data_IF_103217163521
#
_entry.id   IF_103217163521
#
_cell.length_a   1.000
_cell.length_b   1.000
_cell.length_c   1.000
_cell.angle_alpha   90.00
_cell.angle_beta   90.00
_cell.angle_gamma   90.00
#
_symmetry.space_group_name_H-M   'P 1'
#
loop_
_entity.id
_entity.type
_entity.pdbx_description
1 polymer ?
#
# COMPACT_ATOMS: atom_id res chain seq x y z
N UNK A 1 5.83 13.33 16.46
CA UNK A 1 7.54 13.74 16.96
C UNK A 1 8.19 14.17 15.40
N UNK A 2 8.62 15.20 15.51
CA UNK A 2 9.63 15.60 14.62
C UNK A 2 10.68 15.56 15.22
N UNK A 3 12.06 14.82 14.20
CA UNK A 3 12.90 14.98 14.51
C UNK A 3 14.35 15.93 14.84
N UNK A 4 14.52 16.47 15.73
CA UNK A 4 15.80 17.04 15.53
C UNK A 4 16.60 17.33 14.66
N UNK A 5 17.45 18.80 14.96
CA UNK A 5 18.13 18.64 13.58
C UNK A 5 19.45 18.14 13.64
N UNK A 6 20.06 17.66 14.99
CA UNK A 6 21.51 17.19 15.16
C UNK A 6 20.92 15.12 15.05
N UNK A 7 19.90 14.78 15.33
CA UNK A 7 18.84 14.18 14.49
C UNK A 7 18.73 13.23 13.43
N UNK A 8 18.34 14.46 12.36
CA UNK A 8 18.49 14.55 11.25
C UNK A 8 20.27 14.53 10.66
N UNK A 9 21.05 15.19 11.12
CA UNK A 9 22.37 15.25 10.92
C UNK A 9 23.09 14.00 11.02
N UNK A 10 22.89 13.42 12.40
CA UNK A 10 23.54 12.18 12.79
C UNK A 10 23.41 10.99 11.59
N UNK A 11 21.62 11.05 10.88
CA UNK A 11 21.07 9.99 10.62
C UNK A 11 21.97 10.31 9.31
N UNK A 12 21.84 11.06 8.69
CA UNK A 12 22.81 11.53 7.17
C UNK A 12 24.27 11.47 7.14
N UNK A 13 24.68 11.53 8.42
CA UNK A 13 26.65 11.33 8.50
C UNK A 13 26.46 10.04 8.60
N UNK A 14 25.29 9.16 9.14
CA UNK A 14 26.02 7.88 8.81
C UNK A 14 25.05 6.94 7.99
N UNK A 15 24.22 7.07 7.32
CA UNK A 15 23.28 6.57 6.39
C UNK A 15 23.49 6.78 4.66
N UNK A 16 23.87 8.22 4.78
CA UNK A 16 24.26 9.42 2.97
C UNK A 16 22.99 9.85 2.64
N UNK A 17 21.97 9.61 3.07
CA UNK A 17 20.80 10.01 2.32
C UNK A 17 19.79 10.71 3.87
N UNK A 18 18.68 11.38 3.30
CA UNK A 18 17.97 12.22 3.82
C UNK A 18 16.91 11.21 4.49
N UNK A 19 16.31 11.14 5.50
CA UNK A 19 15.03 10.69 6.57
C UNK A 19 13.90 10.27 5.30
N UNK A 20 13.69 11.40 5.23
CA UNK A 20 13.13 11.47 3.90
C UNK A 20 13.06 10.46 2.75
N UNK A 21 14.13 10.32 2.25
CA UNK A 21 14.26 9.29 1.08
C UNK A 21 13.44 7.93 1.39
N UNK A 22 14.26 7.58 2.74
CA UNK A 22 14.47 6.19 3.19
C UNK A 22 12.89 5.88 4.07
N UNK A 23 11.95 6.68 4.23
CA UNK A 23 10.33 7.16 4.16
C UNK A 23 9.48 6.94 3.10
N UNK A 24 9.99 7.50 1.59
CA UNK A 24 9.70 7.27 0.51
C UNK A 24 9.26 6.09 -0.06
N UNK A 25 10.93 5.42 0.16
CA UNK A 25 11.27 3.89 -0.29
C UNK A 25 10.00 2.84 0.36
N UNK A 26 10.14 2.85 1.80
CA UNK A 26 9.24 2.24 2.92
C UNK A 26 7.78 2.41 2.35
N UNK A 27 7.49 3.63 2.00
CA UNK A 27 5.63 3.90 1.71
C UNK A 27 5.67 3.58 0.16
N UNK A 28 6.51 3.50 -0.38
CA UNK A 28 5.81 2.47 -2.02
C UNK A 28 6.79 1.17 -1.78
N UNK A 29 7.02 0.90 -0.75
CA UNK A 29 7.06 -1.00 -0.52
C UNK A 29 6.36 -0.81 -0.13
N UNK A 30 5.19 -0.35 0.71
CA UNK A 30 4.06 -0.59 1.38
C UNK A 30 3.10 -0.78 0.48
N UNK A 31 3.45 0.48 -0.61
CA UNK A 31 1.87 0.08 -2.05
C UNK A 31 2.06 -0.47 -2.39
N UNK A 32 3.52 -0.74 -3.27
CA UNK A 32 3.71 -2.48 -3.91
C UNK A 32 3.27 -3.84 -3.60
N UNK A 33 3.48 -3.96 -2.65
CA UNK A 33 2.97 -4.85 -1.87
C UNK A 33 1.65 -5.26 -1.72
N UNK A 34 0.62 -3.92 -1.35
CA UNK A 34 -0.45 -3.80 -1.30
C UNK A 34 -1.04 -4.06 -2.89
N UNK A 35 -0.86 -3.61 -3.92
CA UNK A 35 -0.98 -3.84 -5.13
C UNK A 35 -0.73 -4.93 -5.99
N UNK A 36 0.29 -5.44 -5.64
CA UNK A 36 0.26 -6.74 -5.84
C UNK A 36 -0.78 -7.98 -4.99
N UNK A 37 -0.71 -7.67 -4.20
CA UNK A 37 -2.01 -8.42 -3.20
C UNK A 37 -3.35 -8.19 -3.29
N UNK A 38 -3.39 -7.04 -3.89
CA UNK A 38 -5.06 -6.63 -4.54
C UNK A 38 -5.22 -7.24 -5.89
N UNK A 39 -3.68 -7.62 -6.72
CA UNK A 39 -4.29 -7.77 -8.04
C UNK A 39 -4.00 -9.94 -7.76
N UNK A 40 -3.85 -10.03 -6.67
CA UNK A 40 -3.77 -11.42 -6.64
C UNK A 40 -5.31 -12.28 -6.19
N UNK A 41 -5.78 -10.81 -4.89
CA UNK A 41 -7.25 -11.44 -4.56
C UNK A 41 -8.24 -10.96 -5.80
N UNK A 42 -8.19 -9.95 -6.58
CA UNK A 42 -9.17 -10.12 -7.46
C UNK A 42 -8.93 -11.04 -8.24
N UNK A 43 -8.11 -11.45 -8.98
CA UNK A 43 -7.88 -12.29 -9.24
C UNK A 43 -8.26 -14.16 -9.32
N UNK A 44 -8.34 -13.63 -8.23
CA UNK A 44 -8.78 -15.45 -7.35
C UNK A 44 -10.10 -15.40 -7.26
N UNK A 45 -10.66 -13.86 -6.84
CA UNK A 45 -12.57 -13.97 -7.12
C UNK A 45 -13.16 -13.84 -8.54
N UNK A 46 -12.08 -13.55 -9.71
CA UNK A 46 -12.44 -13.55 -11.03
C UNK A 46 -12.12 -14.74 -11.19
N UNK A 47 -11.44 -15.73 -10.64
CA UNK A 47 -11.62 -17.45 -11.23
C UNK A 47 -12.61 -17.85 -10.54
N UNK A 48 -13.08 -17.49 -9.24
CA UNK A 48 -14.35 -17.96 -8.72
C UNK A 48 -15.51 -17.57 -9.58
N UNK A 49 -15.63 -16.26 -9.93
CA UNK A 49 -16.84 -15.92 -10.53
C UNK A 49 -16.96 -16.53 -11.77
N UNK A 50 -16.15 -16.61 -12.73
CA UNK A 50 -16.36 -17.40 -13.72
C UNK A 50 -16.66 -19.15 -13.55
N UNK A 51 -15.73 -19.36 -12.79
CA UNK A 51 -16.70 -20.79 -12.58
C UNK A 51 -17.75 -21.14 -11.62
N UNK A 52 -18.89 -19.63 -11.69
CA UNK A 52 -19.78 -19.33 -11.15
C UNK A 52 -19.60 -20.25 -9.38
N UNK A 53 -18.34 -20.31 -8.59
CA UNK A 53 -18.77 -20.47 -7.68
C UNK A 53 -18.86 -19.12 -6.26
N UNK A 54 -18.70 -18.36 -6.82
CA UNK A 54 -19.46 -16.46 -6.81
C UNK A 54 -19.80 -15.79 -6.98
N UNK A 55 -21.10 -15.10 -6.76
CA UNK A 55 -21.63 -14.42 -7.61
C UNK A 55 -21.47 -13.12 -8.02
N UNK A 56 -21.63 -12.19 -9.12
CA UNK A 56 -20.62 -10.47 -9.53
C UNK A 56 -20.85 -9.73 -8.61
N UNK A 57 -21.96 -9.97 -7.48
CA UNK A 57 -21.99 -8.77 -6.14
C UNK A 57 -21.06 -8.77 -5.56
N UNK A 58 -20.66 -10.35 -4.98
CA UNK A 58 -19.39 -10.90 -4.07
C UNK A 58 -18.37 -10.31 -4.56
N UNK A 59 -17.97 -10.70 -6.38
CA UNK A 59 -16.70 -9.99 -6.87
C UNK A 59 -16.61 -8.38 -7.18
N UNK A 60 -17.63 -8.07 -7.02
CA UNK A 60 -17.55 -6.52 -6.99
C UNK A 60 -17.53 -6.00 -5.61
N UNK A 61 -17.72 -7.05 -4.94
CA UNK A 61 -17.50 -6.70 -2.99
C UNK A 61 -16.30 -7.12 -3.00
N UNK A 62 -15.16 -7.77 -3.47
CA UNK A 62 -14.15 -7.56 -3.32
C UNK A 62 -13.09 -6.35 -3.87
N UNK A 63 -13.57 -6.36 -5.26
CA UNK A 63 -12.70 -4.74 -5.76
C UNK A 63 -13.13 -3.50 -4.90
N UNK A 64 -14.48 -3.39 -4.80
CA UNK A 64 -14.80 -2.21 -4.04
C UNK A 64 -13.71 -2.35 -2.86
N UNK A 65 -13.91 -3.50 -2.12
CA UNK A 65 -12.96 -3.14 -0.32
C UNK A 65 -11.86 -2.77 -0.87
N UNK A 66 -11.15 -3.51 -2.29
CA UNK A 66 -9.55 -3.23 -2.26
C UNK A 66 -9.42 -1.70 -2.44
N UNK A 67 -10.47 -1.14 -3.79
CA UNK A 67 -10.73 0.22 -3.55
C UNK A 67 -10.69 1.26 -2.56
N UNK A 68 -11.63 0.44 -1.90
CA UNK A 68 -11.68 1.54 -0.27
C UNK A 68 -10.59 1.44 0.56
N UNK A 69 -9.81 0.42 0.59
CA UNK A 69 -8.60 0.42 1.48
C UNK A 69 -7.71 1.18 1.03
N UNK A 70 -7.24 1.19 -0.72
CA UNK A 70 -6.69 1.75 -1.04
C UNK A 70 -6.31 2.80 -1.13
N UNK A 71 -7.40 3.66 -1.67
CA UNK A 71 -7.60 5.40 -1.39
C UNK A 71 -7.64 5.59 0.35
N UNK A 72 -8.48 5.15 1.47
CA UNK A 72 -7.62 5.06 2.89
C UNK A 72 -6.55 4.86 3.03
N UNK A 73 -5.63 4.26 2.70
CA UNK A 73 -4.44 4.17 3.47
C UNK A 73 -3.90 4.84 2.33
N UNK A 74 -3.82 5.61 1.08
CA UNK A 74 -3.15 6.72 0.24
C UNK A 74 -3.47 7.77 1.27
N UNK A 75 -4.58 8.13 1.35
CA UNK A 75 -5.08 9.12 1.87
C UNK A 75 -3.93 9.25 3.71
N UNK A 76 -4.03 8.44 4.36
CA UNK A 76 -3.85 8.40 5.70
C UNK A 76 -1.99 8.29 5.87
N UNK A 77 -1.62 7.93 4.63
CA UNK A 77 -0.10 7.82 4.84
C UNK A 77 0.73 8.43 3.72
N UNK A 78 -0.32 9.21 2.95
CA UNK A 78 0.61 10.50 1.58
C UNK A 78 -0.07 11.80 1.73
N UNK A 79 -0.45 11.85 2.86
CA UNK A 79 -1.77 13.36 3.13
C UNK A 79 -1.05 13.78 4.30
#
# INVERSE_FOLDING_TARGET
MTPSADQVAAFQANGGFAPSAVSAVVLAFVFAVLLLWGVWAMRTAYVGWAEHRITERQFLGVVVRFVAMYLVLTFFLLS
#
